data_IF_652186380667
#
_entry.id   IF_652186380667
#
_cell.length_a   1.000
_cell.length_b   1.000
_cell.length_c   1.000
_cell.angle_alpha   90.00
_cell.angle_beta   90.00
_cell.angle_gamma   90.00
#
_symmetry.space_group_name_H-M   'P 1'
#
loop_
_entity.id
_entity.type
_entity.pdbx_description
1 polymer ?
#
# COMPACT_ATOMS: atom_id res chain seq x y z
N UNK A 1 -0.53 13.93 32.01
CA UNK A 1 -0.94 14.27 30.84
C UNK A 1 0.18 14.36 29.67
N UNK A 2 1.16 15.44 30.84
CA UNK A 2 2.36 16.07 29.71
C UNK A 2 3.22 14.28 29.55
N UNK A 3 3.58 13.17 30.43
CA UNK A 3 4.32 11.74 29.96
C UNK A 3 3.58 11.42 28.61
N UNK A 4 2.47 10.59 28.75
CA UNK A 4 1.47 10.65 27.73
C UNK A 4 1.98 11.10 26.09
N UNK A 5 1.94 12.46 26.36
CA UNK A 5 2.07 13.08 25.00
C UNK A 5 3.37 13.72 24.42
N UNK A 6 4.54 13.37 25.26
CA UNK A 6 5.84 13.12 25.00
C UNK A 6 5.98 11.67 24.80
N UNK A 7 5.64 10.26 25.11
CA UNK A 7 5.03 9.32 24.53
C UNK A 7 4.91 9.14 23.42
N UNK A 8 3.64 9.88 23.11
CA UNK A 8 3.42 10.44 21.71
C UNK A 8 4.48 10.37 20.73
N UNK A 9 5.28 11.87 21.31
CA UNK A 9 5.89 12.35 20.15
C UNK A 9 7.19 11.68 19.66
N UNK A 10 7.54 10.60 20.88
CA UNK A 10 8.38 9.86 20.45
C UNK A 10 7.82 8.54 19.57
N UNK A 11 6.83 8.01 19.75
CA UNK A 11 6.33 6.77 18.81
C UNK A 11 5.30 7.50 17.58
N UNK A 12 5.13 8.72 17.19
CA UNK A 12 4.55 8.96 15.80
C UNK A 12 5.66 9.03 14.96
N UNK A 13 6.82 9.40 14.96
CA UNK A 13 7.98 9.33 13.98
C UNK A 13 7.90 8.22 13.28
N UNK A 14 7.93 6.77 14.14
CA UNK A 14 7.93 5.48 14.00
C UNK A 14 6.78 5.20 13.01
N UNK A 15 5.81 5.58 13.50
CA UNK A 15 4.34 5.06 12.63
C UNK A 15 3.97 5.78 11.57
N UNK A 16 4.57 7.16 11.15
CA UNK A 16 4.98 8.08 10.19
C UNK A 16 5.69 7.73 9.03
N UNK A 17 6.81 7.19 9.78
CA UNK A 17 7.92 6.29 8.80
C UNK A 17 7.46 5.00 8.10
N UNK A 18 6.47 4.48 8.94
CA UNK A 18 5.79 3.11 8.29
C UNK A 18 5.22 3.38 7.44
N UNK A 19 3.65 4.37 8.07
CA UNK A 19 2.49 4.85 6.28
C UNK A 19 3.58 5.69 5.41
N UNK A 20 5.30 5.78 5.36
CA UNK A 20 5.32 7.02 4.42
C UNK A 20 5.63 5.97 3.49
N UNK A 21 6.08 4.53 3.93
CA UNK A 21 6.04 3.44 3.14
C UNK A 21 5.43 3.23 2.12
N UNK A 22 3.95 2.92 2.89
CA UNK A 22 2.39 2.52 1.69
C UNK A 22 2.20 3.55 1.22
N UNK A 23 2.52 4.81 1.39
CA UNK A 23 2.06 6.22 0.87
C UNK A 23 2.89 6.26 -0.49
N UNK A 24 3.53 5.25 -1.17
CA UNK A 24 4.16 5.30 -2.39
C UNK A 24 3.18 4.55 -3.13
N UNK A 25 3.82 4.76 -4.52
CA UNK A 25 2.65 4.47 -5.13
C UNK A 25 2.88 2.97 -5.91
N UNK A 26 4.25 2.57 -6.18
CA UNK A 26 5.16 1.36 -5.81
C UNK A 26 6.09 1.22 -4.85
N UNK A 27 4.85 0.13 -3.69
CA UNK A 27 5.47 -0.42 -2.81
C UNK A 27 6.08 -1.76 -3.02
N UNK A 28 7.28 -2.05 -3.01
CA UNK A 28 8.00 -3.06 -3.61
C UNK A 28 7.57 -3.95 -2.22
N UNK A 29 7.22 -5.57 -2.45
CA UNK A 29 6.55 -6.24 -2.04
C UNK A 29 7.58 -6.97 -0.71
N UNK A 30 9.05 -6.96 -0.56
CA UNK A 30 10.18 -7.35 -0.17
C UNK A 30 10.53 -6.64 0.93
N UNK A 31 10.33 -5.05 0.60
CA UNK A 31 10.45 -4.19 1.44
C UNK A 31 9.60 -3.78 2.69
N UNK A 32 8.62 -4.74 2.96
CA UNK A 32 7.50 -4.93 3.65
C UNK A 32 7.24 -5.27 5.00
N UNK A 33 8.23 -6.20 4.73
CA UNK A 33 8.35 -6.87 6.23
C UNK A 33 9.01 -6.76 6.67
N UNK A 34 10.27 -6.45 6.12
CA UNK A 34 11.78 -5.33 7.05
C UNK A 34 11.14 -4.23 7.85
N UNK A 35 10.30 -3.34 7.21
CA UNK A 35 9.43 -2.05 7.30
C UNK A 35 8.68 -2.35 8.95
N UNK A 36 8.18 -3.40 8.89
CA UNK A 36 6.68 -3.49 9.76
C UNK A 36 7.71 -4.29 10.57
N UNK A 37 8.67 -5.12 10.85
CA UNK A 37 9.92 -5.40 11.34
C UNK A 37 10.52 -4.56 12.48
N UNK A 38 11.35 -3.95 11.52
CA UNK A 38 12.15 -2.81 12.33
C UNK A 38 11.32 -1.89 12.97
N UNK A 39 9.86 -1.12 12.50
CA UNK A 39 9.42 -0.64 13.00
C UNK A 39 8.79 -1.28 14.56
N UNK A 40 8.10 -2.14 15.02
CA UNK A 40 8.48 -3.25 15.61
C UNK A 40 8.85 -3.59 17.03
N UNK A 41 10.27 -3.30 16.33
CA UNK A 41 11.58 -3.62 17.11
C UNK A 41 11.81 -2.30 17.92
N UNK A 42 11.57 -1.21 16.90
CA UNK A 42 11.71 0.08 17.92
C UNK A 42 11.06 0.72 18.61
N UNK A 43 9.40 0.34 18.50
CA UNK A 43 8.42 0.11 19.57
C UNK A 43 8.43 -1.05 20.62
N UNK A 44 9.33 -1.47 20.32
CA UNK A 44 9.15 -2.61 21.65
C UNK A 44 10.61 -2.06 22.16
N UNK A 45 11.11 -1.76 21.85
CA UNK A 45 12.53 -0.82 22.33
C UNK A 45 12.03 0.54 23.24
N UNK A 46 11.07 0.84 22.64
CA UNK A 46 10.52 2.59 23.42
C UNK A 46 9.64 1.83 24.59
N UNK A 47 9.73 0.49 25.13
CA UNK A 47 9.00 -0.13 26.57
C UNK A 47 10.14 0.01 27.44
N UNK A 48 11.05 0.10 27.28
CA UNK A 48 12.34 -0.03 28.31
C UNK A 48 13.21 0.78 27.97
N UNK A 49 13.13 1.81 26.98
CA UNK A 49 14.30 2.96 26.96
C UNK A 49 13.23 4.26 26.86
N UNK A 50 13.29 5.16 27.16
CA UNK A 50 13.06 6.40 26.63
C UNK A 50 13.24 7.07 25.75
N UNK A 51 12.51 7.61 25.01
CA UNK A 51 12.61 8.21 23.40
C UNK A 51 13.00 9.91 23.84
N UNK A 52 13.98 10.51 22.57
CA UNK A 52 13.80 11.56 23.00
C UNK A 52 13.58 12.89 24.02
N UNK A 53 12.08 12.57 23.80
CA UNK A 53 11.24 13.51 24.42
C UNK A 53 10.97 13.25 25.63
N UNK A 54 10.77 12.16 25.97
CA UNK A 54 10.52 11.48 27.18
C UNK A 54 12.42 11.90 28.24
N UNK A 55 13.38 11.37 27.66
CA UNK A 55 14.77 11.98 28.02
C UNK A 55 15.15 13.38 28.44
N UNK A 56 14.34 14.24 27.61
CA UNK A 56 14.39 15.28 27.68
C UNK A 56 13.73 16.16 28.65
N UNK A 57 12.69 15.37 28.83
CA UNK A 57 11.73 15.58 30.45
C UNK A 57 12.04 14.98 31.60
N UNK A 58 12.80 13.81 32.02
CA UNK A 58 13.68 13.77 32.91
C UNK A 58 14.41 14.19 33.07
N UNK A 59 15.50 15.08 32.03
CA UNK A 59 16.78 15.64 32.59
C UNK A 59 15.98 17.13 33.17
N UNK A 60 15.43 17.52 32.27
CA UNK A 60 14.85 18.74 33.00
C UNK A 60 14.31 19.36 34.13
N UNK A 61 13.40 17.67 34.71
CA UNK A 61 13.54 17.38 35.84
C UNK A 61 14.43 17.24 37.07
N UNK A 62 15.10 16.76 36.54
CA UNK A 62 16.29 16.31 37.51
C UNK A 62 17.48 17.86 37.80
N UNK A 63 17.39 18.71 36.26
CA UNK A 63 17.87 20.11 36.57
C UNK A 63 16.91 20.82 37.70
N UNK A 64 15.50 20.66 37.54
CA UNK A 64 14.92 21.50 38.59
C UNK A 64 14.67 21.21 39.92
N UNK A 65 14.95 20.09 40.30
CA UNK A 65 14.88 19.18 41.42
C UNK A 65 12.59 19.38 42.06
N UNK A 66 12.00 18.85 40.52
CA UNK A 66 10.77 18.76 40.68
C UNK A 66 10.54 17.37 41.41
N UNK A 67 10.13 17.00 42.44
CA UNK A 67 9.76 15.83 42.85
C UNK A 67 8.51 15.95 42.63
N UNK A 68 7.69 14.79 42.06
CA UNK A 68 6.27 14.61 41.75
C UNK A 68 5.79 13.37 42.69
N UNK A 69 5.09 13.84 43.69
CA UNK A 69 4.29 12.05 43.48
C UNK A 69 3.99 11.34 43.07
N UNK A 70 4.98 10.23 43.10
CA UNK A 70 4.63 9.56 41.41
C UNK A 70 3.29 9.09 41.40
N UNK A 71 2.89 8.83 40.08
CA UNK A 71 1.98 7.77 39.36
C UNK A 71 2.91 6.67 38.89
N UNK A 72 3.06 5.64 39.85
CA UNK A 72 3.91 4.11 39.54
C UNK A 72 3.49 3.73 38.60
N UNK A 73 1.63 4.28 38.04
CA UNK A 73 1.04 3.81 36.73
C UNK A 73 1.42 4.01 35.77
N UNK A 74 2.10 4.98 35.02
CA UNK A 74 2.40 5.90 34.09
C UNK A 74 3.42 4.60 32.65
N UNK A 75 4.18 4.09 33.22
CA UNK A 75 5.08 3.20 32.94
C UNK A 75 4.27 1.52 32.47
N UNK A 76 3.48 1.20 33.56
CA UNK A 76 3.26 -0.17 33.65
C UNK A 76 1.52 -0.07 32.62
N UNK A 77 0.92 0.90 33.06
CA UNK A 77 -0.83 1.52 33.14
C UNK A 77 -0.55 2.11 31.50
N UNK A 78 0.12 2.61 31.37
CA UNK A 78 -0.28 3.89 30.34
C UNK A 78 0.80 3.25 29.09
N UNK A 79 2.40 3.38 29.06
CA UNK A 79 3.02 3.68 28.65
C UNK A 79 3.25 1.89 27.87
N UNK A 80 3.07 0.56 28.79
CA UNK A 80 3.03 -0.99 28.28
C UNK A 80 1.90 -1.21 27.38
N UNK A 81 0.70 -0.57 27.77
CA UNK A 81 -0.74 -1.07 27.40
C UNK A 81 -0.94 -0.10 25.75
N UNK A 82 -0.95 1.08 26.00
CA UNK A 82 -0.50 1.55 24.47
C UNK A 82 0.30 1.21 23.75
N UNK A 83 1.75 0.68 23.96
CA UNK A 83 2.77 0.32 22.72
C UNK A 83 2.45 -1.32 22.73
N UNK A 84 1.78 -1.75 23.63
CA UNK A 84 1.00 -3.02 23.29
C UNK A 84 0.42 -3.45 22.41
N UNK A 85 -0.66 -2.60 22.84
CA UNK A 85 -2.11 -2.44 21.46
C UNK A 85 -1.47 -1.93 20.29
N UNK A 86 -0.76 -0.87 20.38
CA UNK A 86 0.08 -0.73 19.02
C UNK A 86 0.91 -1.48 18.41
N UNK A 87 1.47 -2.41 19.22
CA UNK A 87 2.34 -3.29 18.27
C UNK A 87 1.44 -4.55 17.78
N UNK A 88 0.28 -4.87 18.94
CA UNK A 88 -0.58 -5.72 18.34
C UNK A 88 -1.41 -5.40 16.57
N UNK A 89 -1.54 -4.09 17.31
CA UNK A 89 -2.58 -3.44 16.07
C UNK A 89 -2.09 -3.46 14.88
N UNK A 90 -0.49 -3.00 14.75
CA UNK A 90 0.38 -3.35 13.47
C UNK A 90 0.41 -5.19 13.21
N UNK A 91 0.81 -6.06 14.08
CA UNK A 91 1.18 -7.64 13.43
C UNK A 91 -0.07 -8.15 13.01
N UNK A 92 -0.96 -7.88 13.72
CA UNK A 92 -2.13 -8.59 13.38
C UNK A 92 -2.57 -7.70 12.12
N UNK A 93 -2.44 -6.36 11.50
CA UNK A 93 -2.93 -5.62 10.17
C UNK A 93 -1.37 -6.37 9.24
N UNK A 94 -0.37 -6.62 9.74
CA UNK A 94 0.88 -7.27 8.46
C UNK A 94 0.87 -8.40 9.19
N UNK A 95 -0.03 -9.68 9.47
CA UNK A 95 0.10 -11.09 9.95
C UNK A 95 0.45 -12.04 8.26
N UNK A 96 0.14 -11.30 7.33
CA UNK A 96 0.52 -12.09 6.06
C UNK A 96 1.91 -11.29 5.46
N UNK A 97 2.68 -10.58 5.96
CA UNK A 97 3.76 -10.28 5.65
C UNK A 97 4.76 -11.16 5.15
N UNK A 98 4.91 -12.09 5.95
CA UNK A 98 5.65 -13.30 5.29
C UNK A 98 5.26 -13.53 4.02
N UNK A 99 4.17 -13.74 3.41
CA UNK A 99 3.59 -14.00 2.57
C UNK A 99 3.99 -13.01 1.04
N UNK A 100 3.47 -12.15 1.80
CA UNK A 100 3.84 -10.71 0.51
C UNK A 100 5.21 -10.42 0.33
N UNK A 101 6.29 -10.56 1.06
CA UNK A 101 7.61 -11.27 1.41
C UNK A 101 7.71 -12.05 0.05
N UNK A 102 7.22 -13.07 0.36
CA UNK A 102 7.91 -14.33 -0.77
C UNK A 102 7.15 -13.80 -2.13
N UNK A 103 6.28 -13.24 -2.68
CA UNK A 103 5.80 -12.75 -3.44
C UNK A 103 6.94 -11.78 -4.48
N UNK A 104 7.66 -11.30 -3.44
CA UNK A 104 8.60 -10.17 -4.28
C UNK A 104 9.33 -10.93 -5.22
N UNK A 105 9.81 -12.50 -5.33
CA UNK A 105 10.28 -13.05 -6.10
C UNK A 105 9.96 -12.77 -7.21
N UNK A 106 8.72 -12.56 -7.67
CA UNK A 106 7.92 -12.39 -8.84
C UNK A 106 8.20 -10.95 -9.71
N UNK A 107 8.67 -10.19 -8.76
CA UNK A 107 9.43 -8.98 -9.86
C UNK A 107 10.73 -8.76 -9.90
N UNK A 108 11.16 -9.51 -10.65
CA UNK A 108 12.40 -9.58 -11.70
C UNK A 108 13.22 -7.85 -11.56
N UNK A 109 12.61 -6.90 -11.35
CA UNK A 109 13.56 -5.13 -11.84
C UNK A 109 15.18 -6.09 -11.58
N UNK A 110 15.89 -5.59 -12.47
CA UNK A 110 17.35 -5.31 -12.31
C UNK A 110 17.74 -6.55 -11.88
N UNK A 111 17.11 -7.73 -12.12
CA UNK A 111 17.36 -9.29 -12.07
C UNK A 111 18.04 -9.46 -13.13
N UNK A 112 19.39 -9.15 -13.91
CA UNK A 112 20.43 -9.54 -15.09
C UNK A 112 20.46 -11.01 -15.12
N UNK A 113 21.32 -11.77 -13.94
CA UNK A 113 21.40 -13.16 -14.22
C UNK A 113 20.37 -13.77 -13.17
N UNK A 114 19.28 -14.55 -13.93
CA UNK A 114 18.55 -15.59 -12.88
C UNK A 114 19.10 -16.77 -12.55
N UNK A 115 19.37 -17.53 -11.76
CA UNK A 115 20.13 -18.39 -11.11
C UNK A 115 18.80 -19.61 -11.86
N UNK A 116 18.92 -20.48 -11.81
CA UNK A 116 18.39 -22.05 -12.50
C UNK A 116 17.05 -22.38 -11.47
N UNK A 117 17.83 -22.54 -9.98
CA UNK A 117 16.72 -22.06 -8.99
C UNK A 117 16.45 -20.92 -8.07
N UNK A 118 16.06 -19.93 -8.63
CA UNK A 118 15.80 -18.46 -8.42
C UNK A 118 14.45 -19.04 -7.42
N UNK A 119 13.84 -18.29 -6.25
CA UNK A 119 12.83 -18.45 -5.99
C UNK A 119 12.00 -20.07 -5.44
N UNK A 120 12.67 -20.72 -5.56
CA UNK A 120 12.31 -22.43 -5.07
C UNK A 120 11.35 -22.33 -4.14
N UNK A 121 12.37 -22.15 -2.78
CA UNK A 121 11.99 -21.97 -1.59
C UNK A 121 10.19 -20.99 -1.29
N UNK A 122 10.23 -20.03 -1.87
CA UNK A 122 9.25 -19.13 -2.02
C UNK A 122 8.22 -19.25 -2.62
N UNK A 123 8.52 -20.30 -3.63
CA UNK A 123 7.07 -20.68 -4.80
C UNK A 123 6.65 -22.33 -4.04
N UNK A 124 7.53 -23.06 -3.50
CA UNK A 124 7.28 -23.81 -2.77
C UNK A 124 5.75 -23.34 -1.53
N UNK A 125 6.81 -22.17 -0.50
CA UNK A 125 5.91 -21.75 0.35
C UNK A 125 4.66 -20.89 -0.01
N UNK A 126 4.62 -20.54 -0.82
CA UNK A 126 3.50 -19.50 -2.06
C UNK A 126 2.27 -21.18 -2.11
N UNK A 127 2.84 -22.00 -2.71
CA UNK A 127 1.90 -23.08 -3.10
C UNK A 127 1.32 -23.52 -1.90
N UNK A 128 2.20 -23.97 -0.77
CA UNK A 128 1.08 -24.63 0.28
C UNK A 128 0.49 -23.10 0.88
N UNK A 129 0.71 -22.30 0.75
CA UNK A 129 -0.29 -21.08 1.22
C UNK A 129 -1.30 -20.67 0.26
N UNK A 130 -1.63 -20.99 -1.39
CA UNK A 130 -2.29 -20.76 -1.81
C UNK A 130 -3.09 -22.39 -2.40
N UNK A 131 -3.45 -22.98 -1.75
CA UNK A 131 -3.89 -24.41 -2.22
C UNK A 131 -3.00 -24.52 -3.76
N UNK A 132 -2.08 -24.63 -4.11
CA UNK A 132 -1.78 -25.19 -5.28
C UNK A 132 -0.62 -26.16 -5.26
N UNK A 133 -0.68 -26.94 -6.62
CA UNK A 133 -0.12 -28.33 -6.32
C UNK A 133 1.33 -27.55 -6.80
N UNK A 134 2.82 -28.07 -5.38
CA UNK A 134 3.94 -27.43 -5.56
C UNK A 134 4.74 -28.05 -6.38
N UNK A 135 4.52 -29.21 -7.19
CA UNK A 135 5.50 -29.90 -7.99
C UNK A 135 4.96 -29.17 -9.55
N UNK A 136 3.86 -29.18 -9.62
CA UNK A 136 3.33 -28.49 -10.79
C UNK A 136 3.63 -26.65 -11.50
N UNK A 137 3.54 -26.22 -9.97
CA UNK A 137 4.13 -24.87 -10.04
C UNK A 137 5.21 -24.38 -10.13
N UNK A 138 6.76 -25.11 -9.54
CA UNK A 138 7.93 -25.01 -9.79
C UNK A 138 8.35 -25.47 -10.67
N UNK A 139 7.52 -26.70 -11.75
CA UNK A 139 7.85 -26.85 -13.03
C UNK A 139 7.58 -25.40 -13.95
N UNK A 140 6.27 -25.37 -13.67
CA UNK A 140 5.69 -23.94 -14.39
C UNK A 140 6.61 -23.24 -14.31
N UNK A 141 7.48 -22.47 -12.72
CA UNK A 141 7.92 -21.10 -12.68
C UNK A 141 9.25 -21.42 -13.22
N UNK A 142 10.52 -22.78 -12.95
CA UNK A 142 11.47 -23.03 -14.18
C UNK A 142 11.46 -22.51 -15.68
N UNK A 143 10.53 -22.99 -16.23
CA UNK A 143 9.92 -23.10 -17.33
C UNK A 143 9.94 -21.45 -17.50
N UNK A 144 9.00 -20.83 -16.99
CA UNK A 144 8.71 -19.22 -16.75
C UNK A 144 9.81 -18.54 -16.85
N UNK A 145 10.61 -19.23 -15.80
CA UNK A 145 12.19 -18.25 -15.56
C UNK A 145 12.93 -18.36 -17.07
N UNK A 146 13.24 -19.55 -17.56
CA UNK A 146 13.94 -19.91 -18.61
C UNK A 146 13.14 -18.89 -19.94
N UNK A 147 12.43 -18.70 -19.76
CA UNK A 147 11.44 -18.17 -20.93
C UNK A 147 11.93 -16.38 -20.76
N UNK A 148 11.79 -15.85 -19.94
CA UNK A 148 12.31 -14.74 -19.14
C UNK A 148 13.18 -14.24 -19.50
N UNK A 149 14.69 -15.69 -19.06
CA UNK A 149 15.90 -14.97 -19.05
C UNK A 149 16.51 -14.83 -20.68
N UNK A 150 15.61 -15.46 -21.25
CA UNK A 150 16.12 -15.93 -22.91
C UNK A 150 15.33 -14.96 -23.50
N UNK A 151 14.04 -13.92 -23.52
CA UNK A 151 13.66 -12.70 -23.79
C UNK A 151 14.07 -11.29 -23.45
N UNK A 152 14.69 -10.85 -24.71
CA UNK A 152 15.15 -9.47 -24.34
C UNK A 152 13.69 -8.48 -24.05
N UNK A 153 13.32 -8.79 -23.04
CA UNK A 153 12.65 -7.32 -22.03
C UNK A 153 13.11 -7.07 -21.39
N UNK A 154 12.38 -4.87 -21.92
CA UNK A 154 12.80 -3.88 -21.57
C UNK A 154 12.16 -3.79 -20.08
N UNK A 155 11.44 -4.31 -19.48
CA UNK A 155 10.80 -4.37 -18.37
C UNK A 155 10.69 -5.14 -17.68
N UNK A 156 10.89 -5.51 -16.70
CA UNK A 156 10.65 -7.01 -15.81
C UNK A 156 9.66 -7.07 -14.76
N UNK A 157 9.29 -5.67 -14.48
CA UNK A 157 7.88 -5.24 -13.46
C UNK A 157 7.18 -6.17 -13.79
N UNK A 158 6.69 -6.26 -12.45
CA UNK A 158 5.46 -7.18 -12.00
C UNK A 158 4.00 -6.77 -13.03
N UNK A 159 4.00 -5.95 -13.29
CA UNK A 159 2.94 -5.54 -13.90
C UNK A 159 3.41 -5.87 -15.44
N UNK A 160 4.42 -5.45 -15.47
CA UNK A 160 4.61 -5.67 -17.21
C UNK A 160 5.06 -7.63 -17.28
N UNK A 161 5.10 -8.09 -16.43
CA UNK A 161 5.72 -9.76 -16.85
C UNK A 161 3.99 -10.24 -16.59
N UNK A 162 2.90 -9.95 -15.98
CA UNK A 162 1.89 -10.13 -16.09
C UNK A 162 0.83 -9.77 -17.18
N UNK A 163 1.50 -8.39 -17.94
CA UNK A 163 1.02 -8.24 -19.50
C UNK A 163 1.13 -9.55 -20.21
N UNK A 164 2.49 -9.77 -20.06
CA UNK A 164 3.00 -10.66 -21.64
C UNK A 164 1.85 -12.40 -20.91
N UNK A 165 1.18 -12.66 -20.21
CA UNK A 165 -0.12 -13.73 -20.23
C UNK A 165 -1.32 -13.20 -21.19
N UNK A 166 -1.29 -11.82 -21.02
CA UNK A 166 -2.65 -11.56 -21.75
C UNK A 166 -2.17 -10.59 -23.33
N UNK A 167 -1.14 -10.26 -23.32
CA UNK A 167 -0.88 -9.77 -24.68
C UNK A 167 -1.08 -10.29 -25.93
N UNK A 168 -2.05 -9.50 -26.69
CA UNK A 168 -2.21 -9.93 -28.17
C UNK A 168 -1.03 -10.34 -29.26
N UNK A 169 0.16 -10.17 -28.56
CA UNK A 169 1.31 -10.25 -29.42
C UNK A 169 1.73 -11.69 -29.41
N UNK A 170 1.58 -12.28 -27.88
CA UNK A 170 1.64 -13.89 -27.17
C UNK A 170 0.52 -14.43 -27.47
N UNK A 171 -0.53 -14.21 -27.89
CA UNK A 171 -1.92 -14.98 -28.11
C UNK A 171 -1.59 -16.55 -28.65
N UNK A 172 -0.43 -16.09 -29.96
CA UNK A 172 -0.28 -17.68 -30.65
C UNK A 172 0.65 -18.81 -29.60
N UNK A 173 1.18 -18.38 -28.73
CA UNK A 173 2.02 -18.83 -27.58
C UNK A 173 1.36 -19.72 -26.31
N UNK A 174 -0.05 -18.84 -26.46
CA UNK A 174 -0.75 -19.16 -25.32
C UNK A 174 -0.19 -19.47 -23.77
N UNK A 175 0.16 -18.79 -23.41
CA UNK A 175 1.03 -18.64 -22.34
C UNK A 175 0.67 -18.83 -20.93
N UNK A 176 -0.90 -18.54 -20.56
CA UNK A 176 -1.91 -18.59 -19.86
C UNK A 176 -2.13 -19.43 -20.29
N UNK A 177 -2.27 -20.97 -20.82
CA UNK A 177 -2.48 -21.98 -20.44
C UNK A 177 -1.16 -22.78 -20.82
N UNK A 178 -0.47 -22.36 -20.50
CA UNK A 178 1.04 -23.12 -20.40
C UNK A 178 1.31 -23.03 -18.90
N UNK A 179 1.00 -21.95 -18.31
CA UNK A 179 1.46 -21.56 -17.21
C UNK A 179 0.54 -21.27 -16.49
N UNK A 180 -0.74 -21.31 -16.00
CA UNK A 180 -2.02 -21.01 -15.14
C UNK A 180 -1.43 -21.08 -13.78
N UNK A 181 -0.81 -21.36 -13.10
CA UNK A 181 -0.16 -21.20 -11.73
C UNK A 181 0.17 -19.95 -11.50
N UNK A 182 1.47 -19.88 -12.09
CA UNK A 182 2.31 -18.35 -12.38
C UNK A 182 1.33 -17.66 -13.17
N UNK A 183 0.66 -17.31 -13.58
CA UNK A 183 -0.31 -16.69 -14.04
C UNK A 183 -1.06 -16.39 -12.20
N UNK A 184 -1.93 -17.13 -11.83
CA UNK A 184 -2.34 -16.81 -10.29
C UNK A 184 -1.77 -15.90 -9.75
N UNK A 185 -0.48 -16.78 -9.32
CA UNK A 185 0.37 -15.82 -8.41
C UNK A 185 1.00 -14.43 -8.78
N UNK A 186 1.02 -13.87 -10.15
CA UNK A 186 1.44 -12.41 -10.65
C UNK A 186 -0.16 -11.73 -10.14
N UNK A 187 -0.96 -12.77 -10.57
CA UNK A 187 -2.53 -12.24 -10.36
C UNK A 187 -2.83 -11.08 -8.96
N UNK A 188 -2.52 -12.31 -8.47
CA UNK A 188 -2.30 -12.32 -6.64
C UNK A 188 -1.75 -11.17 -6.41
N UNK A 189 -0.91 -11.34 -6.37
CA UNK A 189 0.57 -10.44 -6.21
C UNK A 189 0.02 -8.89 -6.51
N UNK A 190 -0.35 -8.79 -7.66
CA UNK A 190 -1.14 -7.24 -8.54
C UNK A 190 -2.09 -7.17 -7.63
N UNK A 191 -3.19 -7.55 -7.04
CA UNK A 191 -4.54 -7.24 -6.33
C UNK A 191 -4.15 -7.04 -4.76
N UNK A 192 -2.97 -7.10 -4.59
CA UNK A 192 -2.89 -6.87 -2.99
C UNK A 192 -2.48 -5.34 -2.48
N UNK A 193 -3.55 -4.87 -2.11
CA UNK A 193 -4.31 -2.97 -1.75
C UNK A 193 -2.38 -2.61 -0.75
N UNK A 194 -1.46 -2.74 -1.65
CA UNK A 194 -0.31 -2.70 -0.46
C UNK A 194 -0.49 -0.99 0.07
N UNK A 195 -0.73 -0.04 -1.18
CA UNK A 195 -0.39 1.28 -1.25
C UNK A 195 -1.95 1.73 -1.20
N UNK A 196 -1.73 2.90 0.00
CA UNK A 196 -2.82 3.69 0.16
C UNK A 196 -2.47 4.94 -0.74
N UNK A 197 -1.57 5.38 -1.37
CA UNK A 197 -1.40 6.42 -2.22
C UNK A 197 -2.88 6.91 -2.94
N UNK A 198 -3.26 5.63 -3.83
CA UNK A 198 -4.56 6.42 -4.09
C UNK A 198 -5.88 6.72 -3.82
N UNK A 199 -5.74 6.46 -2.49
CA UNK A 199 -6.61 6.30 -1.58
C UNK A 199 -6.55 7.88 -1.07
N UNK A 200 -5.10 8.30 -0.39
CA UNK A 200 -4.93 9.44 -0.43
C UNK A 200 -5.46 10.45 -1.29
N UNK A 201 -4.94 9.99 -2.97
CA UNK A 201 -5.21 10.43 -3.78
C UNK A 201 -6.94 11.31 -3.89
N UNK A 202 -7.56 10.53 -3.59
CA UNK A 202 -8.81 10.03 -3.67
C UNK A 202 -9.17 11.39 -2.44
N UNK A 203 -9.12 10.93 -1.36
CA UNK A 203 -9.02 12.00 -0.05
C UNK A 203 -9.17 13.10 -0.22
N UNK A 204 -7.81 13.67 -1.16
CA UNK A 204 -7.27 14.41 -1.85
C UNK A 204 -8.25 15.86 -2.60
N UNK A 205 -8.45 15.20 -3.64
CA UNK A 205 -9.47 15.12 -4.77
C UNK A 205 -10.81 15.15 -3.62
N UNK A 206 -11.58 14.70 -2.73
CA UNK A 206 -12.55 15.08 -2.06
C UNK A 206 -11.93 16.73 -1.41
N UNK A 207 -11.28 16.65 -0.93
CA UNK A 207 -11.04 17.44 0.31
C UNK A 207 -10.79 19.21 -1.46
N UNK A 208 -10.66 19.07 -2.59
CA UNK A 208 -10.85 20.23 -3.62
C UNK A 208 -12.46 19.83 -3.86
N UNK A 209 -12.63 19.05 -3.65
CA UNK A 209 -14.13 19.39 -4.47
C UNK A 209 -15.27 20.11 -3.13
N UNK A 210 -15.05 19.52 -2.08
CA UNK A 210 -15.66 20.02 -0.38
C UNK A 210 -14.83 21.14 -0.42
N UNK A 211 -15.21 22.19 -0.70
CA UNK A 211 -15.00 23.78 0.01
C UNK A 211 -16.22 24.09 0.70
N UNK A 212 -15.60 25.09 1.67
CA UNK A 212 -16.78 25.72 2.21
C UNK A 212 -17.95 26.27 1.34
N UNK A 213 -17.97 26.57 0.11
CA UNK A 213 -19.10 26.95 -0.46
C UNK A 213 -19.63 26.01 -1.31
N UNK A 214 -19.31 24.95 -1.18
CA UNK A 214 -19.82 23.16 -1.55
C UNK A 214 -19.76 22.19 -0.27
N UNK A 215 -19.80 22.51 0.56
CA UNK A 215 -20.15 21.65 1.98
C UNK A 215 -21.45 20.29 1.72
N UNK A 216 -22.16 21.42 0.96
CA UNK A 216 -23.58 20.70 0.94
C UNK A 216 -23.65 19.72 -0.27
N UNK A 217 -23.03 18.96 -1.10
CA UNK A 217 -23.52 18.35 -2.15
C UNK A 217 -23.71 17.38 -1.88
N UNK A 218 -24.66 16.58 -2.63
CA UNK A 218 -25.19 15.44 -2.41
C UNK A 218 -24.02 14.47 -2.07
N UNK A 219 -23.65 13.18 -2.07
CA UNK A 219 -23.00 11.97 -2.18
C UNK A 219 -22.84 11.39 -3.41
N UNK A 220 -24.55 11.66 -4.01
CA UNK A 220 -24.22 10.94 -5.78
C UNK A 220 -23.37 11.75 -6.60
N UNK A 221 -23.58 13.47 -6.25
CA UNK A 221 -23.18 14.54 -7.19
C UNK A 221 -21.48 14.79 -6.79
N UNK A 222 -21.18 14.27 -5.74
CA UNK A 222 -19.83 13.90 -5.27
C UNK A 222 -18.56 13.35 -5.91
N UNK A 223 -19.52 11.93 -6.19
CA UNK A 223 -19.48 10.12 -6.57
C UNK A 223 -18.72 10.98 -7.99
N UNK A 224 -19.84 11.16 -8.97
CA UNK A 224 -19.65 11.33 -10.18
C UNK A 224 -18.46 12.74 -10.41
N UNK A 225 -18.50 13.97 -9.66
CA UNK A 225 -17.18 14.72 -9.66
C UNK A 225 -16.06 14.27 -9.41
N UNK A 226 -16.16 13.11 -8.63
CA UNK A 226 -14.62 12.42 -8.06
C UNK A 226 -14.56 11.65 -8.68
N UNK A 227 -15.40 10.80 -9.57
CA UNK A 227 -15.11 9.75 -10.94
C UNK A 227 -14.58 10.31 -12.02
N UNK A 228 -14.82 11.98 -12.35
CA UNK A 228 -14.54 12.69 -13.37
C UNK A 228 -13.15 13.23 -12.97
N UNK A 229 -12.56 13.54 -11.91
CA UNK A 229 -11.45 13.64 -11.44
C UNK A 229 -10.13 13.06 -11.25
N UNK A 230 -10.47 11.94 -10.83
CA UNK A 230 -10.14 10.37 -11.34
C UNK A 230 -9.54 9.75 -12.20
N UNK A 231 -10.34 9.93 -13.24
CA UNK A 231 -10.29 9.21 -14.36
C UNK A 231 -10.08 9.96 -15.88
N UNK A 232 -10.67 11.32 -15.87
CA UNK A 232 -10.78 11.98 -16.92
C UNK A 232 -9.35 12.80 -17.10
N UNK A 233 -8.83 12.09 -18.45
CA UNK A 233 -7.61 13.29 -18.70
C UNK A 233 -7.89 14.60 -18.70
N UNK A 234 -6.91 15.50 -18.55
CA UNK A 234 -7.08 16.84 -18.90
C UNK A 234 -7.95 17.29 -20.14
N UNK A 235 -7.14 16.61 -21.57
CA UNK A 235 -7.27 17.22 -23.09
C UNK A 235 -9.03 16.51 -22.98
N UNK A 236 -9.26 15.42 -22.61
CA UNK A 236 -10.23 14.69 -22.46
C UNK A 236 -11.50 15.87 -21.92
N UNK A 237 -11.22 16.12 -21.03
CA UNK A 237 -12.13 16.98 -20.07
C UNK A 237 -12.42 18.04 -20.43
N UNK A 238 -11.49 18.96 -20.99
CA UNK A 238 -11.92 20.12 -22.07
C UNK A 238 -12.70 19.70 -23.28
N UNK A 239 -12.52 18.75 -24.07
CA UNK A 239 -13.30 18.40 -25.17
C UNK A 239 -14.83 18.07 -24.48
N UNK A 240 -15.18 17.30 -23.21
CA UNK A 240 -16.35 17.07 -22.60
C UNK A 240 -17.23 18.46 -22.63
N UNK A 241 -16.03 19.17 -21.79
CA UNK A 241 -16.74 20.85 -21.22
C UNK A 241 -17.28 21.37 -22.79
N UNK A 242 -16.65 21.48 -23.15
CA UNK A 242 -17.02 22.12 -25.04
C UNK A 242 -18.25 21.74 -25.13
N UNK A 243 -18.14 20.37 -25.22
CA UNK A 243 -19.68 19.47 -25.66
C UNK A 243 -20.57 20.23 -24.70
N UNK A 244 -20.36 19.63 -23.23
CA UNK A 244 -21.29 20.38 -22.72
C UNK A 244 -21.99 21.84 -22.61
N UNK A 245 -20.96 22.32 -22.87
CA UNK A 245 -21.66 24.00 -23.18
C UNK A 245 -21.60 23.91 -23.97
N UNK A 246 -22.02 23.81 -25.55
CA UNK A 246 -22.03 23.95 -26.65
C UNK A 246 -23.62 23.29 -26.41
N UNK A 247 -23.79 21.93 -25.82
CA UNK A 247 -25.29 21.21 -25.95
C UNK A 247 -25.94 22.45 -25.04
N UNK A 248 -25.50 22.95 -23.91
CA UNK A 248 -26.61 23.65 -22.67
C UNK A 248 -26.47 24.77 -23.52
N UNK A 249 -25.79 25.98 -23.99
CA UNK A 249 -26.30 27.28 -24.28
C UNK A 249 -27.02 26.86 -26.25
N UNK A 250 -27.23 25.55 -26.00
CA UNK A 250 -27.91 25.35 -27.81
C UNK A 250 -29.84 24.90 -27.17
N UNK A 251 -29.63 24.21 -26.05
CA UNK A 251 -31.15 24.15 -25.55
C UNK A 251 -31.62 25.71 -25.08
N UNK A 252 -33.11 25.71 -25.70
CA UNK A 252 -33.76 27.00 -25.58
C UNK A 252 -34.51 27.12 -24.67
N UNK A 253 -34.44 26.03 -24.03
CA UNK A 253 -35.63 26.12 -22.74
C UNK A 253 -34.59 25.47 -21.45
N UNK A 254 -34.26 26.23 -20.66
CA UNK A 254 -33.29 25.93 -19.42
C UNK A 254 -33.61 25.42 -17.95
N UNK A 255 -35.02 24.84 -18.44
CA UNK A 255 -35.33 23.97 -16.89
C UNK A 255 -35.29 22.55 -17.27
N UNK A 256 -35.24 21.81 -16.33
CA UNK A 256 -35.68 20.37 -16.38
C UNK A 256 -37.29 20.44 -16.14
N UNK A 257 -37.76 19.72 -17.24
CA UNK A 257 -39.28 19.56 -16.85
C UNK A 257 -39.07 18.27 -16.38
N UNK A 258 -39.48 17.97 -14.97
CA UNK A 258 -39.11 16.58 -14.07
C UNK A 258 -40.63 15.85 -14.66
N UNK A 259 -39.96 15.24 -15.33
CA UNK A 259 -40.90 14.19 -16.38
C UNK A 259 -41.35 13.07 -14.55
N UNK A 260 -42.65 13.27 -14.42
CA UNK A 260 -42.76 12.17 -13.54
C UNK A 260 -42.68 10.79 -13.69
#
# INVERSE_FOLDING_TARGET
MLKAVLLLADVLPHICSLSLVFQKRDVHLGNIRTSVEKTVNLLTTRKTQNGPWLQKEEHLRSTCNITDPTPVDFDTKVRECFLNGLIENITVRFKDADTIDQLAILDLTGTDNIETMYGYTEIEALANTFDMDPETLLIQWQDFIALVSSAELTDRSLPSLLELFHSPCHKDKNLLSMYPLVAKLFSVAIIQPLSTAEVERIFSQVKLIKTSHRANLKTQTLTKILTVKLNCDETKFEKILDQCVTTFFKKKNRRLVNVV
#
